data_IF_650943111011
#
_entry.id   IF_650943111011
#
_cell.length_a   1.000
_cell.length_b   1.000
_cell.length_c   1.000
_cell.angle_alpha   90.00
_cell.angle_beta   90.00
_cell.angle_gamma   90.00
#
_symmetry.space_group_name_H-M   'P 1'
#
loop_
_entity.id
_entity.type
_entity.pdbx_description
1 polymer ?
#
# COMPACT_ATOMS: atom_id res chain seq x y z
N UNK A 1 -2.29 -17.49 9.71
CA UNK A 1 -1.12 -18.70 8.53
C UNK A 1 0.06 -17.43 9.13
N UNK A 2 1.39 -17.47 9.22
CA UNK A 2 2.15 -16.53 9.35
C UNK A 2 2.71 -16.63 7.77
N UNK A 3 3.19 -15.47 7.32
CA UNK A 3 3.62 -14.84 5.92
C UNK A 3 5.00 -15.32 6.46
N UNK A 4 5.54 -15.99 4.75
CA UNK A 4 6.82 -16.72 4.62
C UNK A 4 7.64 -14.88 4.21
N UNK A 5 9.05 -14.72 4.56
CA UNK A 5 10.21 -13.72 4.62
C UNK A 5 9.68 -12.98 3.14
N UNK A 6 9.70 -14.00 1.96
CA UNK A 6 9.41 -13.36 0.76
C UNK A 6 8.43 -12.70 0.52
N UNK A 7 7.16 -13.32 0.92
CA UNK A 7 6.14 -12.86 1.30
C UNK A 7 6.20 -11.32 1.91
N UNK A 8 6.58 -11.57 2.87
CA UNK A 8 6.55 -10.46 3.82
C UNK A 8 7.42 -9.03 3.11
N UNK A 9 8.41 -9.47 2.41
CA UNK A 9 9.44 -8.31 1.63
C UNK A 9 8.74 -7.73 0.60
N UNK A 10 8.04 -8.91 -0.12
CA UNK A 10 7.24 -8.40 -0.96
C UNK A 10 5.69 -7.23 -1.28
N UNK A 11 5.28 -7.52 0.28
CA UNK A 11 4.05 -6.79 0.53
C UNK A 11 4.58 -5.34 1.18
N UNK A 12 6.09 -5.41 1.55
CA UNK A 12 6.28 -4.28 1.95
C UNK A 12 6.77 -3.53 1.12
N UNK A 13 7.41 -3.85 0.05
CA UNK A 13 7.89 -3.17 -1.53
C UNK A 13 6.49 -2.39 -1.80
N UNK A 14 5.35 -3.37 -2.16
CA UNK A 14 4.33 -3.31 -2.51
C UNK A 14 3.43 -2.03 -2.08
N UNK A 15 3.69 -2.04 -0.36
CA UNK A 15 3.22 -0.85 0.13
C UNK A 15 3.40 0.28 0.05
N UNK A 16 5.47 0.58 -0.06
CA UNK A 16 6.13 1.35 -0.63
C UNK A 16 5.23 1.74 -2.09
N UNK A 17 5.63 1.37 -2.61
CA UNK A 17 5.13 1.84 -4.18
C UNK A 17 3.63 2.28 -4.28
N UNK A 18 2.84 1.64 -3.61
CA UNK A 18 1.66 2.34 -3.49
C UNK A 18 1.29 4.12 -2.69
N UNK A 19 2.65 3.90 -1.34
CA UNK A 19 2.68 5.30 -0.73
C UNK A 19 3.41 6.50 -2.14
N UNK A 20 4.26 5.64 -3.14
CA UNK A 20 4.40 6.67 -3.90
C UNK A 20 3.88 7.20 -4.94
N UNK A 21 3.11 6.14 -5.54
CA UNK A 21 1.68 6.54 -6.35
C UNK A 21 0.82 7.18 -5.46
N UNK A 22 0.11 6.98 -4.41
CA UNK A 22 -0.41 8.23 -3.64
C UNK A 22 -0.02 9.61 -3.59
N UNK A 23 1.03 9.87 -3.33
CA UNK A 23 2.13 11.05 -3.47
C UNK A 23 1.69 11.73 -4.72
N UNK A 24 2.64 10.66 -5.71
CA UNK A 24 2.55 11.65 -6.87
C UNK A 24 1.17 11.96 -7.50
N UNK A 25 0.00 11.32 -7.05
CA UNK A 25 -1.61 11.55 -7.79
C UNK A 25 -1.59 12.70 -6.60
N UNK A 26 -1.94 12.75 -5.94
CA UNK A 26 -2.00 13.80 -4.64
C UNK A 26 -1.46 15.30 -5.20
N UNK A 27 -0.17 15.28 -4.98
CA UNK A 27 0.75 16.35 -5.80
C UNK A 27 0.21 17.02 -7.28
N UNK A 28 0.11 15.43 -8.17
CA UNK A 28 -0.37 16.03 -9.61
C UNK A 28 -1.75 16.96 -9.15
N UNK A 29 -3.10 16.29 -8.29
CA UNK A 29 -4.13 17.03 -7.91
C UNK A 29 -4.02 17.94 -7.64
N UNK A 30 -3.08 18.78 -6.81
CA UNK A 30 -3.03 19.91 -5.86
C UNK A 30 -4.25 19.79 -4.60
N UNK A 31 -4.69 18.63 -4.15
CA UNK A 31 -4.95 18.40 -3.34
C UNK A 31 -5.24 17.21 -2.79
N UNK A 32 -5.41 16.49 -1.48
CA UNK A 32 -5.78 15.18 -1.26
C UNK A 32 -5.21 15.24 0.46
N UNK A 33 -5.55 13.72 0.84
CA UNK A 33 -5.53 13.33 2.32
C UNK A 33 -3.74 11.94 2.42
N UNK A 34 -2.71 12.95 2.18
CA UNK A 34 -1.69 11.98 2.43
C UNK A 34 -1.55 10.84 3.86
N UNK A 35 -1.55 11.35 4.75
CA UNK A 35 -1.59 10.92 6.18
C UNK A 35 -2.70 9.79 5.97
N UNK A 36 -3.62 9.73 5.38
CA UNK A 36 -4.52 8.73 5.35
C UNK A 36 -4.25 7.81 4.67
N UNK A 37 -3.67 8.00 3.35
CA UNK A 37 -3.26 6.78 2.36
C UNK A 37 -2.19 6.36 3.30
N UNK A 38 -1.49 7.07 3.15
CA UNK A 38 -0.16 6.15 4.29
C UNK A 38 -0.21 5.40 5.08
N UNK A 39 -1.07 5.93 6.01
CA UNK A 39 -1.36 5.10 7.07
C UNK A 39 -1.97 3.61 6.96
N UNK A 40 -2.71 3.82 5.95
CA UNK A 40 -3.53 2.70 5.84
C UNK A 40 -2.90 1.76 4.63
N UNK A 41 -2.10 2.59 4.02
CA UNK A 41 -1.40 1.35 2.85
C UNK A 41 -1.06 0.01 2.99
N UNK A 42 -0.50 -0.44 4.29
CA UNK A 42 -0.38 -1.79 4.19
C UNK A 42 -1.28 -2.74 4.46
N UNK A 43 -2.17 -1.95 5.31
CA UNK A 43 -3.60 -2.89 5.72
C UNK A 43 -4.21 -3.24 4.18
N UNK A 44 -4.10 -2.24 3.33
CA UNK A 44 -4.19 -2.30 1.76
C UNK A 44 -4.25 -3.67 1.35
N UNK A 45 -2.98 -3.03 1.43
CA UNK A 45 -2.14 -3.89 0.53
C UNK A 45 -2.32 -5.69 0.52
N UNK A 46 -2.09 -6.04 2.20
CA UNK A 46 -2.28 -7.05 2.67
C UNK A 46 -3.75 -7.90 2.36
N UNK A 47 -4.73 -6.92 2.81
CA UNK A 47 -5.78 -7.41 1.98
C UNK A 47 -6.14 -8.06 0.80
N UNK A 48 -5.84 -6.37 -0.59
CA UNK A 48 -5.77 -6.68 -1.76
C UNK A 48 -4.90 -7.98 -2.80
N UNK A 49 -3.60 -7.78 -2.13
CA UNK A 49 -2.51 -9.00 -2.44
C UNK A 49 -2.42 -10.06 -1.97
N UNK A 50 -3.16 -10.95 -0.97
CA UNK A 50 -2.83 -11.95 -0.20
C UNK A 50 -4.71 -12.44 0.32
N UNK A 51 -5.54 -11.57 0.72
CA UNK A 51 -6.67 -12.27 1.37
C UNK A 51 -7.96 -12.22 0.67
N UNK A 52 -7.92 -10.91 -0.06
CA UNK A 52 -9.35 -10.54 -0.92
C UNK A 52 -9.10 -11.68 -2.16
N UNK A 53 -10.20 -12.28 -2.58
CA UNK A 53 -10.51 -12.75 -3.76
C UNK A 53 -11.39 -11.98 -4.73
N UNK A 54 -10.94 -11.60 -5.94
CA UNK A 54 -11.72 -10.51 -6.75
C UNK A 54 -10.87 -10.56 -7.89
#
# INVERSE_FOLDING_TARGET
MALTKQEWVALENKAADLRSLCADTIFWAGSGHLGGSFSSADLLTILYYKYMNF
#
